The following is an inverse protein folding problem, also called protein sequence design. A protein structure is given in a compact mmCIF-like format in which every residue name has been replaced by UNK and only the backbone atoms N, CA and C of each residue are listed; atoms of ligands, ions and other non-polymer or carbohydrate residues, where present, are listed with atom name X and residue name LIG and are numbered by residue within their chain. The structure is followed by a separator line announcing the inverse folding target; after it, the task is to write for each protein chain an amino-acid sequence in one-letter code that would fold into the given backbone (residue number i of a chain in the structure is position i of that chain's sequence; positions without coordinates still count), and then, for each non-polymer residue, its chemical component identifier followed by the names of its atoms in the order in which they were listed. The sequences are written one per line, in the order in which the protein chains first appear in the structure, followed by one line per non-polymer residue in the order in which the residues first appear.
data_IF_998599820204
#
_entry.id   IF_998599820204
#
_cell.length_a   1.000
_cell.length_b   1.000
_cell.length_c   1.000
_cell.angle_alpha   90.00
_cell.angle_beta   90.00
_cell.angle_gamma   90.00
#
_symmetry.space_group_name_H-M   'P 1'
#
loop_
_entity.id
_entity.type
_entity.pdbx_description
1 polymer ?
#
# COMPACT_ATOMS: atom_id res chain seq x y z
N UNK A 1 9.32 10.91 22.59
CA UNK A 1 8.37 10.33 22.92
C UNK A 1 7.49 9.73 22.09
N UNK A 2 7.25 8.98 21.42
CA UNK A 2 7.01 8.36 20.18
C UNK A 2 5.76 6.73 20.29
N UNK A 3 5.97 6.35 22.12
CA UNK A 3 5.55 5.15 22.09
C UNK A 3 3.63 4.71 21.74
N UNK A 4 2.92 5.90 21.43
CA UNK A 4 1.47 5.67 21.57
C UNK A 4 1.28 5.17 20.02
N UNK A 5 1.81 5.65 19.01
CA UNK A 5 1.91 5.23 17.59
C UNK A 5 2.31 4.30 16.89
N UNK A 6 3.29 3.56 17.60
CA UNK A 6 3.77 2.45 17.12
C UNK A 6 3.35 1.00 18.02
N UNK A 7 2.31 1.46 18.93
CA UNK A 7 1.88 0.31 19.66
C UNK A 7 0.59 0.19 18.91
N UNK A 8 -0.04 1.44 18.03
CA UNK A 8 -1.49 1.23 17.53
C UNK A 8 -1.31 0.28 16.22
N UNK A 9 -0.12 0.71 15.45
CA UNK A 9 0.54 0.09 14.24
C UNK A 9 0.27 -1.59 14.61
N UNK A 10 1.43 -1.99 15.70
CA UNK A 10 1.51 -3.26 15.34
C UNK A 10 0.10 -4.23 16.04
N UNK A 11 -0.67 -3.26 16.89
CA UNK A 11 -2.16 -3.84 17.23
C UNK A 11 -2.62 -4.25 15.73
N UNK A 12 -2.79 -3.09 14.67
CA UNK A 12 -3.51 -2.98 13.73
C UNK A 12 -2.67 -4.49 12.84
N UNK A 13 -1.76 -4.45 12.15
CA UNK A 13 -1.27 -5.57 11.64
C UNK A 13 -1.10 -7.08 12.19
N UNK A 14 -1.34 -6.81 13.34
CA UNK A 14 -1.92 -8.49 14.17
C UNK A 14 -3.06 -8.77 14.05
N UNK A 15 -4.32 -7.72 14.37
CA UNK A 15 -5.29 -7.64 14.08
C UNK A 15 -5.69 -8.27 12.19
N UNK A 16 -4.89 -7.63 11.22
CA UNK A 16 -4.92 -8.11 10.23
C UNK A 16 -4.65 -8.98 9.75
N UNK A 17 -3.40 -9.25 9.70
CA UNK A 17 -2.85 -10.77 10.10
C UNK A 17 -3.79 -11.63 10.27
N UNK A 18 -4.33 -12.06 11.78
CA UNK A 18 -5.11 -12.92 12.02
C UNK A 18 -6.44 -13.02 11.27
N UNK A 19 -6.70 -11.59 10.89
CA UNK A 19 -7.92 -12.29 9.73
C UNK A 19 -7.40 -12.75 8.75
N UNK A 20 -7.01 -12.05 7.96
CA UNK A 20 -6.39 -13.02 6.73
C UNK A 20 -6.61 -14.27 7.06
N UNK A 21 -5.49 -14.81 8.12
CA UNK A 21 -5.78 -16.32 8.45
C UNK A 21 -6.55 -17.03 8.11
N UNK A 22 -7.82 -16.48 9.40
CA UNK A 22 -8.83 -16.97 9.24
C UNK A 22 -9.49 -17.04 8.00
N UNK A 23 -9.25 -16.39 6.76
CA UNK A 23 -9.62 -16.92 5.82
C UNK A 23 -8.71 -17.74 4.89
N UNK A 24 -7.96 -18.39 5.38
CA UNK A 24 -6.80 -19.30 4.96
C UNK A 24 -5.78 -18.93 4.55
N UNK A 25 -5.67 -17.62 4.04
CA UNK A 25 -4.48 -17.07 3.47
C UNK A 25 -3.05 -16.76 4.50
N UNK A 26 -2.32 -17.58 3.41
CA UNK A 26 -1.06 -17.31 4.22
C UNK A 26 -0.41 -16.06 4.40
N UNK A 27 -0.04 -15.34 5.38
CA UNK A 27 0.65 -14.25 5.39
C UNK A 27 1.77 -14.07 6.48
N UNK A 28 2.76 -12.84 5.78
CA UNK A 28 3.84 -13.15 6.96
C UNK A 28 3.90 -10.91 7.45
N UNK A 29 4.32 -11.01 8.10
CA UNK A 29 5.03 -9.24 8.37
C UNK A 29 6.15 -9.25 7.62
N UNK A 30 6.37 -8.58 6.67
CA UNK A 30 7.56 -7.39 6.30
C UNK A 30 7.79 -6.51 7.40
N UNK A 31 9.35 -6.01 7.21
CA UNK A 31 9.44 -4.80 7.49
C UNK A 31 10.41 -4.01 5.50
N UNK A 32 9.77 -3.13 5.14
CA UNK A 32 9.89 -2.21 3.95
C UNK A 32 11.64 -2.46 3.45
N UNK A 33 12.28 -2.74 4.37
CA UNK A 33 13.95 -2.59 4.07
C UNK A 33 14.09 -4.38 3.27
N UNK A 34 13.08 -5.17 3.71
CA UNK A 34 13.12 -6.69 3.62
C UNK A 34 12.62 -6.72 2.39
N UNK A 35 12.55 -5.97 1.52
CA UNK A 35 11.14 -6.33 0.64
C UNK A 35 11.57 -7.03 -0.48
N UNK A 36 13.01 -6.57 -0.58
CA UNK A 36 13.85 -7.76 -1.97
C UNK A 36 14.06 -9.11 -0.92
N UNK A 37 13.85 -9.35 0.07
CA UNK A 37 13.87 -10.98 0.52
C UNK A 37 12.72 -11.73 0.02
N UNK A 38 11.34 -10.64 -0.34
CA UNK A 38 10.46 -11.42 -0.60
C UNK A 38 10.43 -11.77 -2.03
N UNK A 39 11.09 -11.32 -2.95
CA UNK A 39 11.20 -11.28 -3.93
C UNK A 39 11.56 -13.38 -4.95
N UNK A 40 12.34 -13.52 -4.05
CA UNK A 40 12.46 -15.21 -4.19
C UNK A 40 10.81 -15.91 -4.38
N UNK A 41 9.61 -14.96 -3.23
CA UNK A 41 8.59 -15.68 -3.50
C UNK A 41 8.14 -15.78 -4.45
N UNK A 42 8.22 -14.30 -5.82
CA UNK A 42 7.23 -13.82 -7.06
C UNK A 42 8.27 -15.43 -8.31
N UNK A 43 9.30 -15.43 -8.00
CA UNK A 43 9.63 -16.59 -8.83
C UNK A 43 8.78 -17.98 -8.37
N UNK A 44 8.07 -17.73 -7.65
CA UNK A 44 8.03 -19.24 -7.04
C UNK A 44 5.82 -19.35 -7.29
N UNK A 45 5.21 -18.58 -5.97
CA UNK A 45 3.95 -17.71 -6.88
C UNK A 45 3.89 -16.85 -7.71
N UNK A 46 2.52 -17.56 -8.26
CA UNK A 46 1.82 -16.50 -9.69
C UNK A 46 1.81 -14.85 -9.12
N UNK A 47 1.39 -14.71 -7.71
CA UNK A 47 0.73 -13.45 -7.89
C UNK A 47 0.63 -13.04 -5.97
N UNK A 48 1.42 -12.07 -5.67
CA UNK A 48 1.66 -11.74 -4.37
C UNK A 48 0.62 -10.43 -4.28
N UNK A 49 0.27 -10.57 -3.17
CA UNK A 49 -0.47 -9.55 -2.58
C UNK A 49 0.09 -8.55 -1.29
N UNK A 50 0.85 -7.37 -1.73
CA UNK A 50 1.53 -6.33 -0.46
C UNK A 50 0.56 -5.79 -0.01
N UNK A 51 0.16 -5.97 1.42
CA UNK A 51 -0.62 -4.64 2.41
C UNK A 51 0.78 -3.52 2.96
N UNK A 52 0.43 -2.69 2.83
CA UNK A 52 1.31 -1.44 3.06
C UNK A 52 1.00 -0.58 3.95
N UNK A 53 1.31 -0.14 5.28
CA UNK A 53 0.78 0.48 6.43
C UNK A 53 1.80 1.85 6.56
N UNK A 54 1.52 3.02 5.73
CA UNK A 54 2.20 4.20 6.08
C UNK A 54 1.88 4.91 7.13
N UNK A 55 2.44 5.24 8.06
CA UNK A 55 2.29 5.85 9.18
C UNK A 55 2.32 7.37 9.29
N UNK A 56 3.21 7.72 8.55
CA UNK A 56 3.65 9.14 8.47
C UNK A 56 4.83 9.50 7.19
N UNK A 57 5.10 10.80 7.30
CA UNK A 57 5.28 11.32 5.45
C UNK A 57 6.91 10.08 5.97
N UNK A 58 7.39 11.02 6.97
CA UNK A 58 9.18 9.84 6.59
C UNK A 58 9.03 8.74 6.19
N UNK A 59 8.07 8.04 6.67
CA UNK A 59 8.05 6.67 6.22
C UNK A 59 7.59 6.38 4.96
N UNK A 60 7.37 7.70 4.05
CA UNK A 60 7.35 7.23 2.66
C UNK A 60 8.51 7.39 1.54
N UNK A 61 9.36 7.92 2.50
CA UNK A 61 10.53 7.94 1.74
C UNK A 61 11.55 6.74 1.92
N UNK A 62 11.39 6.04 3.20
CA UNK A 62 11.94 4.67 3.11
C UNK A 62 11.32 3.73 2.20
N UNK A 63 10.20 4.02 1.48
CA UNK A 63 9.63 3.12 0.14
C UNK A 63 10.22 3.67 -1.01
N UNK A 64 10.83 4.27 -0.97
CA UNK A 64 11.42 5.06 -2.19
C UNK A 64 13.11 3.96 -3.04
N UNK A 65 13.93 4.04 -1.90
CA UNK A 65 14.56 3.12 -2.37
C UNK A 65 14.49 1.99 -2.40
N UNK A 66 13.63 1.29 -1.61
CA UNK A 66 13.27 -0.27 -1.89
C UNK A 66 12.50 -0.89 -2.98
N UNK A 67 11.59 0.28 -3.44
CA UNK A 67 10.60 -0.05 -4.30
C UNK A 67 11.58 0.32 -5.74
N UNK A 68 12.69 1.14 -5.78
CA UNK A 68 13.44 1.59 -7.22
C UNK A 68 13.98 0.38 -7.91
N UNK A 69 14.05 -0.69 -6.78
CA UNK A 69 15.06 -2.10 -7.52
C UNK A 69 13.81 -3.12 -7.41
N UNK A 70 12.57 -3.31 -6.63
CA UNK A 70 12.00 -4.19 -6.41
C UNK A 70 11.34 -4.59 -7.79
N UNK A 71 10.85 -5.51 -8.03
CA UNK A 71 9.76 -5.75 -9.14
C UNK A 71 7.65 -5.18 -9.25
N UNK A 72 7.62 -4.30 -9.02
CA UNK A 72 6.36 -3.78 -8.65
C UNK A 72 5.20 -4.20 -9.87
N UNK A 73 5.62 -4.73 -10.96
CA UNK A 73 4.91 -5.10 -11.80
C UNK A 73 4.16 -6.60 -11.63
N UNK A 74 5.08 -7.47 -11.16
CA UNK A 74 4.44 -8.86 -10.63
C UNK A 74 3.81 -9.00 -9.70
N UNK A 75 3.55 -7.93 -9.18
CA UNK A 75 2.59 -7.85 -7.55
C UNK A 75 1.68 -6.77 -7.40
N UNK A 76 0.84 -7.23 -6.48
CA UNK A 76 -0.40 -6.38 -6.55
C UNK A 76 -0.54 -5.78 -4.81
N UNK A 77 -0.65 -4.66 -4.90
CA UNK A 77 -0.38 -3.34 -3.84
C UNK A 77 -1.76 -3.09 -3.00
N UNK A 78 -1.93 -3.19 -2.00
CA UNK A 78 -3.06 -1.50 -1.52
C UNK A 78 -2.06 -1.20 -0.21
N UNK A 79 -1.43 0.04 -0.71
CA UNK A 79 -1.34 0.79 0.51
C UNK A 79 -1.99 1.93 1.38
N UNK A 80 -2.42 1.71 2.48
CA UNK A 80 -3.46 2.66 3.24
C UNK A 80 -2.56 3.24 4.01
N UNK A 81 -2.75 4.72 4.38
CA UNK A 81 -2.15 5.67 4.94
C UNK A 81 -2.91 5.79 6.34
N UNK A 82 -2.30 5.74 7.38
CA UNK A 82 -3.20 5.38 8.39
C UNK A 82 -3.27 6.93 9.07
N UNK A 83 -2.31 7.91 8.85
CA UNK A 83 -2.54 9.17 9.93
C UNK A 83 -3.56 10.23 9.51
N UNK A 84 -3.89 10.86 10.01
CA UNK A 84 -4.78 12.10 10.31
C UNK A 84 -3.77 12.75 9.14
N UNK A 85 -4.35 13.78 8.53
CA UNK A 85 -4.14 14.94 7.63
C UNK A 85 -3.33 15.82 8.08
N UNK A 86 -2.17 16.76 7.26
CA UNK A 86 -2.10 18.00 7.53
C UNK A 86 -0.77 18.57 6.54
N UNK A 87 -0.27 17.82 5.62
CA UNK A 87 -0.08 19.21 4.81
C UNK A 87 0.71 18.80 3.09
N UNK A 88 0.65 17.27 2.95
CA UNK A 88 0.52 17.47 1.27
C UNK A 88 -0.21 16.44 0.52
N UNK A 89 -0.74 17.34 -0.13
CA UNK A 89 -2.06 16.42 -0.94
C UNK A 89 -1.71 14.96 -2.16
N UNK A 90 -0.96 14.30 -1.18
CA UNK A 90 0.27 12.91 -2.00
C UNK A 90 -0.71 12.12 -2.31
N UNK A 91 -2.35 12.07 -2.05
CA UNK A 91 -3.31 11.16 -2.84
C UNK A 91 -3.86 11.90 -3.66
N UNK A 92 -3.88 13.35 -4.15
CA UNK A 92 -4.67 13.84 -5.36
C UNK A 92 -3.46 14.07 -6.23
N UNK A 93 -2.31 14.34 -5.79
CA UNK A 93 -0.69 15.15 -6.39
C UNK A 93 0.09 14.83 -5.69
N UNK A 94 0.35 13.32 -5.57
CA UNK A 94 1.94 12.89 -5.26
C UNK A 94 3.28 13.44 -5.62
N UNK A 95 4.55 13.71 -5.57
CA UNK A 95 5.25 14.07 -5.71
C UNK A 95 6.22 12.99 -6.83
N UNK A 96 5.69 13.02 -7.56
CA UNK A 96 6.20 11.84 -9.02
C UNK A 96 5.81 10.55 -8.89
N UNK A 97 6.58 9.49 -8.78
CA UNK A 97 5.71 8.30 -9.05
C UNK A 97 7.26 7.32 -7.28
N UNK A 98 6.23 8.06 -6.57
CA UNK A 98 7.25 7.16 -4.98
C UNK A 98 7.51 6.08 -5.14
N UNK A 99 6.89 5.33 -5.83
CA UNK A 99 6.66 3.88 -5.43
C UNK A 99 7.00 2.84 -6.85
N UNK A 100 8.34 3.69 -7.73
CA UNK A 100 8.56 2.90 -9.09
C UNK A 100 7.88 2.21 -9.66
N UNK A 101 6.48 2.78 -9.61
CA UNK A 101 5.33 1.62 -10.41
C UNK A 101 5.30 1.85 -11.68
N UNK A 102 5.34 0.80 -12.04
CA UNK A 102 5.37 0.67 -13.97
C UNK A 102 4.38 0.79 -14.71
N UNK A 103 4.25 0.62 -15.95
CA UNK A 103 2.92 0.58 -16.80
C UNK A 103 2.63 -0.89 -16.45
N UNK A 104 1.06 -1.27 -16.12
CA UNK A 104 0.50 -2.30 -15.84
C UNK A 104 0.52 -2.95 -14.47
N UNK A 105 1.05 -1.72 -13.23
CA UNK A 105 1.73 -2.16 -12.01
C UNK A 105 0.12 -2.10 -11.52
N UNK A 106 -0.34 -2.99 -9.97
CA UNK A 106 -1.42 -2.88 -9.69
C UNK A 106 -1.68 -2.59 -8.01
N UNK A 107 -1.68 -0.97 -8.32
CA UNK A 107 -1.42 -0.35 -7.15
C UNK A 107 -2.80 0.46 -6.49
N UNK A 108 -3.13 0.20 -5.61
CA UNK A 108 -4.44 0.59 -5.20
C UNK A 108 -3.70 1.28 -3.88
N UNK A 109 -4.57 2.43 -3.42
CA UNK A 109 -4.22 3.42 -2.16
C UNK A 109 -5.82 3.63 -1.69
N UNK A 110 -5.52 3.68 -0.33
CA UNK A 110 -6.64 4.07 0.72
C UNK A 110 -5.85 4.89 1.27
N UNK A 111 -6.50 6.29 1.21
CA UNK A 111 -6.01 7.61 2.27
C UNK A 111 -7.40 8.51 2.74
N UNK A 112 -7.02 8.65 4.15
CA UNK A 112 -7.45 9.55 4.62
C UNK A 112 -9.01 8.98 5.61
N UNK A 113 -9.33 9.97 5.80
CA UNK A 113 -11.14 9.10 6.93
C UNK A 113 -12.03 8.85 5.51
N UNK A 114 -12.00 9.25 3.94
CA UNK A 114 -13.08 9.10 3.00
C UNK A 114 -12.27 7.69 2.70
N UNK A 115 -13.43 6.78 2.74
CA UNK A 115 -13.52 5.06 2.07
C UNK A 115 -13.36 5.15 0.70
N UNK A 116 -12.57 6.21 0.22
CA UNK A 116 -12.57 5.81 -1.48
C UNK A 116 -11.11 5.00 -1.99
N UNK A 117 -11.36 3.99 -2.62
CA UNK A 117 -9.93 3.27 -3.29
C UNK A 117 -9.47 3.88 -4.37
N UNK A 118 -8.41 3.98 -4.18
CA UNK A 118 -7.77 5.00 -5.38
C UNK A 118 -6.37 4.17 -6.75
N UNK A 119 -7.04 3.93 -7.78
CA UNK A 119 -5.71 3.21 -8.76
C UNK A 119 -4.80 4.37 -8.40
N UNK A 120 -3.66 3.94 -8.79
CA UNK A 120 -2.40 4.64 -8.49
C UNK A 120 -1.71 4.56 -10.30
N UNK A 121 -1.30 4.98 -11.27
CA UNK A 121 -0.72 3.71 -12.50
C UNK A 121 0.34 4.63 -13.02
N UNK A 122 1.09 3.92 -13.58
CA UNK A 122 2.29 4.84 -14.06
C UNK A 122 2.16 5.63 -15.11
N UNK A 123 2.13 6.49 -15.72
CA UNK A 123 1.89 7.18 -17.17
C UNK A 123 3.19 6.80 -17.94
N UNK A 124 4.37 7.39 -17.23
CA UNK A 124 6.22 7.16 -17.36
C UNK A 124 6.54 7.01 -16.12
N UNK A 125 7.79 6.64 -16.16
CA UNK A 125 8.93 6.58 -15.47
C UNK A 125 8.47 7.39 -13.96
N UNK A 126 8.14 8.90 -14.45
CA UNK A 126 8.13 10.05 -13.09
C UNK A 126 7.38 10.48 -12.63
N UNK A 127 6.06 10.10 -13.76
CA UNK A 127 4.60 10.55 -13.64
C UNK A 127 3.34 9.47 -13.09
N UNK A 128 2.69 10.00 -12.42
CA UNK A 128 1.32 8.94 -12.38
C UNK A 128 0.02 9.38 -12.15
N UNK A 129 -0.76 8.67 -12.38
CA UNK A 129 -2.04 9.27 -12.52
C UNK A 129 -2.70 8.69 -12.00
N UNK A 130 -3.75 9.00 -11.39
CA UNK A 130 -4.93 8.57 -10.21
C UNK A 130 -6.20 8.62 -10.38
N UNK A 131 -7.01 7.30 -10.11
CA UNK A 131 -8.33 7.52 -10.57
C UNK A 131 -9.13 6.73 -9.29
N UNK A 132 -10.27 7.17 -9.43
CA UNK A 132 -11.32 7.02 -8.08
C UNK A 132 -11.62 5.45 -8.41
N UNK A 133 -11.21 4.45 -8.21
CA UNK A 133 -11.79 2.82 -8.48
C UNK A 133 -13.31 2.70 -7.72
N UNK A 134 -13.25 2.80 -6.45
CA UNK A 134 -14.07 1.99 -5.69
C UNK A 134 -14.20 2.72 -4.05
N UNK A 135 -15.30 2.36 -3.80
CA UNK A 135 -15.86 2.91 -2.75
C UNK A 135 -15.50 1.26 -1.89
N UNK A 136 -14.88 1.70 -0.33
CA UNK A 136 -14.52 0.74 0.44
C UNK A 136 -15.04 0.81 1.69
N UNK A 137 -16.72 0.17 2.14
CA UNK A 137 -17.47 0.00 3.41
C UNK A 137 -16.61 -0.76 4.32
N UNK A 138 -16.95 -0.59 5.60
CA UNK A 138 -16.76 -1.83 6.69
C UNK A 138 -17.75 -2.53 6.77
N UNK A 139 -19.08 -2.38 6.53
CA UNK A 139 -20.46 -3.05 6.34
C UNK A 139 -20.60 -3.61 5.22
N UNK A 140 -20.10 -3.01 4.12
CA UNK A 140 -20.31 -4.07 2.44
C UNK A 140 -19.45 -4.53 1.44
N UNK A 141 -18.10 -4.03 2.02
CA UNK A 141 -16.84 -4.15 1.56
C UNK A 141 -16.87 -3.29 0.50
N UNK A 142 -16.40 -3.74 -0.97
CA UNK A 142 -16.02 -2.97 -1.80
C UNK A 142 -17.51 -2.26 -2.74
N UNK A 143 -17.75 -1.52 -3.13
CA UNK A 143 -18.73 -0.98 -3.73
C UNK A 143 -18.51 -0.02 -4.98
N UNK A 144 -18.68 -0.46 -5.96
CA UNK A 144 -18.44 0.39 -7.01
C UNK A 144 -18.79 1.96 -7.56
N UNK A 145 -18.05 2.41 -7.63
CA UNK A 145 -18.40 3.63 -7.84
C UNK A 145 -19.22 4.02 -8.99
N UNK A 146 -20.71 4.28 -8.99
CA UNK A 146 -22.08 4.57 -10.23
C UNK A 146 -21.72 6.21 -11.00
#
# INVERSE_FOLDING_TARGET
MSTPKKMKMTTMIFKLRHSISREGIASTNLYILQLQESSYCIEQIVRLYYISLISNYNTINDFFLPTSTFDMFSTVWLVIFIYKENSTDYCHNPPGNIFHSRFNSEIMIRYGTKNILREWYSVNTNQIEISDATTWSLEKGIIKMV
#
